data_IF_483066635618
#
_entry.id   IF_483066635618
#
_cell.length_a   1.000
_cell.length_b   1.000
_cell.length_c   1.000
_cell.angle_alpha   90.00
_cell.angle_beta   90.00
_cell.angle_gamma   90.00
#
_symmetry.space_group_name_H-M   'P 1'
#
loop_
_entity.id
_entity.type
_entity.pdbx_description
1 polymer ?
#
# COMPACT_ATOMS: atom_id res chain seq x y z
N UNK A 1 -0.25 28.20 -77.99
CA UNK A 1 -0.38 26.65 -78.68
C UNK A 1 0.99 25.98 -77.91
N UNK A 2 1.92 26.74 -77.67
CA UNK A 2 2.79 25.90 -76.61
C UNK A 2 2.84 25.43 -75.23
N UNK A 3 2.40 26.22 -74.27
CA UNK A 3 1.75 25.86 -72.96
C UNK A 3 0.72 24.90 -72.96
N UNK A 4 -0.06 24.77 -73.81
CA UNK A 4 -1.24 23.70 -73.59
C UNK A 4 -0.50 22.34 -73.64
N UNK A 5 0.49 22.20 -74.64
CA UNK A 5 1.11 20.81 -75.06
C UNK A 5 1.93 20.26 -73.76
N UNK A 6 2.38 21.29 -73.64
CA UNK A 6 3.48 21.20 -71.94
C UNK A 6 2.68 20.63 -70.92
N UNK A 7 1.79 21.56 -70.49
CA UNK A 7 0.70 21.21 -69.95
C UNK A 7 0.06 19.35 -69.87
N UNK A 8 -0.09 19.15 -70.99
CA UNK A 8 -0.71 17.84 -71.28
C UNK A 8 -0.17 17.32 -71.22
N UNK A 9 1.42 16.95 -71.23
CA UNK A 9 2.94 16.65 -71.47
C UNK A 9 2.78 15.81 -69.73
N UNK A 10 2.89 17.01 -68.94
CA UNK A 10 2.82 16.70 -67.85
C UNK A 10 1.78 15.86 -67.12
N UNK A 11 0.55 16.00 -67.18
CA UNK A 11 -0.68 15.34 -66.89
C UNK A 11 -0.47 13.91 -67.42
N UNK A 12 -0.33 13.22 -68.94
CA UNK A 12 0.29 12.36 -69.09
C UNK A 12 1.44 11.41 -68.83
N UNK A 13 2.12 12.03 -68.69
CA UNK A 13 3.54 11.64 -67.56
C UNK A 13 3.61 11.24 -66.21
N UNK A 14 2.08 12.01 -65.12
CA UNK A 14 2.16 11.65 -64.26
C UNK A 14 0.70 10.77 -64.13
N UNK A 15 -0.30 10.30 -64.99
CA UNK A 15 -1.18 9.40 -65.06
C UNK A 15 -0.64 7.93 -65.51
N UNK A 16 0.70 8.13 -66.20
CA UNK A 16 1.23 6.72 -66.37
C UNK A 16 2.15 6.46 -65.60
N UNK A 17 2.76 7.00 -64.28
CA UNK A 17 3.29 7.23 -63.02
C UNK A 17 2.34 6.71 -61.84
N UNK A 18 1.23 6.82 -62.15
CA UNK A 18 0.43 7.01 -60.81
C UNK A 18 0.94 6.11 -59.79
N UNK A 19 1.26 4.91 -59.81
CA UNK A 19 2.01 3.77 -58.61
C UNK A 19 2.97 4.78 -57.83
N UNK A 20 3.78 5.20 -58.80
CA UNK A 20 4.94 5.81 -58.25
C UNK A 20 4.51 7.02 -56.88
N UNK A 21 4.04 7.48 -57.89
CA UNK A 21 3.75 8.58 -56.74
C UNK A 21 2.35 8.55 -55.85
N UNK A 22 1.51 7.86 -55.93
CA UNK A 22 0.72 7.47 -54.94
C UNK A 22 1.33 6.37 -53.74
N UNK A 23 2.67 6.32 -54.25
CA UNK A 23 4.06 5.52 -53.09
C UNK A 23 4.27 6.41 -52.05
N UNK A 24 5.11 7.35 -52.96
CA UNK A 24 5.54 8.22 -52.70
C UNK A 24 4.66 8.94 -51.59
N UNK A 25 3.52 9.57 -52.03
CA UNK A 25 2.34 10.45 -51.34
C UNK A 25 1.94 9.43 -49.71
N UNK A 26 1.71 8.48 -49.84
CA UNK A 26 1.48 7.05 -48.79
C UNK A 26 2.05 7.21 -47.98
N UNK A 27 3.76 7.21 -48.09
CA UNK A 27 4.68 7.34 -47.28
C UNK A 27 4.60 8.57 -46.93
N UNK A 28 4.71 9.77 -47.74
CA UNK A 28 4.87 10.69 -46.66
C UNK A 28 3.81 10.83 -45.60
N UNK A 29 2.50 10.35 -46.17
CA UNK A 29 1.21 10.44 -45.32
C UNK A 29 1.31 9.79 -44.20
N UNK A 30 2.03 8.35 -43.92
CA UNK A 30 2.40 7.40 -42.93
C UNK A 30 3.34 8.39 -42.34
N UNK A 31 4.23 8.61 -42.69
CA UNK A 31 5.35 9.75 -41.65
C UNK A 31 5.25 11.13 -41.03
N UNK A 32 3.90 11.71 -41.59
CA UNK A 32 3.36 12.74 -41.07
C UNK A 32 2.22 12.06 -40.07
N UNK A 33 1.44 11.35 -40.28
CA UNK A 33 0.81 10.59 -39.47
C UNK A 33 1.45 10.31 -38.20
N UNK A 34 2.26 9.42 -38.11
CA UNK A 34 3.33 8.98 -37.34
C UNK A 34 3.82 9.67 -36.61
N UNK A 35 4.19 11.26 -36.92
CA UNK A 35 5.07 12.20 -35.96
C UNK A 35 3.37 12.99 -35.26
N UNK A 36 2.67 12.88 -35.98
CA UNK A 36 1.33 13.62 -35.29
C UNK A 36 0.72 12.74 -33.94
N UNK A 37 0.42 11.75 -34.43
CA UNK A 37 -0.30 11.10 -33.36
C UNK A 37 0.90 10.49 -32.27
N UNK A 38 2.49 10.06 -32.68
CA UNK A 38 3.36 10.36 -31.71
C UNK A 38 3.71 11.31 -30.65
N UNK A 39 3.71 12.00 -31.27
CA UNK A 39 4.06 13.87 -30.72
C UNK A 39 2.86 14.09 -29.58
N UNK A 40 1.59 13.52 -29.89
CA UNK A 40 0.56 14.19 -29.14
C UNK A 40 0.09 13.45 -28.48
N UNK A 41 0.19 12.19 -28.27
CA UNK A 41 0.07 10.70 -27.54
C UNK A 41 0.90 11.46 -25.83
N UNK A 42 2.00 11.70 -26.04
CA UNK A 42 3.26 11.83 -24.95
C UNK A 42 2.65 12.85 -24.25
N UNK A 43 2.31 14.09 -24.39
CA UNK A 43 0.99 15.51 -23.69
C UNK A 43 0.20 15.17 -23.07
N UNK A 44 -0.77 14.33 -24.01
CA UNK A 44 -1.99 14.19 -23.48
C UNK A 44 -2.11 12.81 -22.44
N UNK A 45 -1.02 11.95 -22.42
CA UNK A 45 -1.31 10.97 -21.17
C UNK A 45 -0.35 11.90 -20.07
N UNK A 46 0.47 12.68 -20.09
CA UNK A 46 1.08 13.80 -18.91
C UNK A 46 -0.10 14.51 -18.59
N UNK A 47 -1.20 15.03 -19.56
CA UNK A 47 -2.18 15.13 -18.78
C UNK A 47 -2.69 14.70 -17.97
N UNK A 48 -3.19 13.55 -18.52
CA UNK A 48 -4.59 12.88 -18.13
C UNK A 48 -4.03 12.27 -16.50
N UNK A 49 -2.77 12.12 -16.48
CA UNK A 49 -1.96 11.77 -14.96
C UNK A 49 -1.89 12.99 -14.20
N UNK A 50 -1.34 14.07 -14.49
CA UNK A 50 -1.42 15.19 -13.90
C UNK A 50 -2.81 15.78 -13.31
N UNK A 51 -3.94 15.69 -14.38
CA UNK A 51 -5.25 15.81 -13.91
C UNK A 51 -5.27 14.83 -12.53
N UNK A 52 -5.65 13.56 -12.94
CA UNK A 52 -5.61 12.69 -12.05
C UNK A 52 -5.11 13.08 -10.43
N UNK A 53 -4.02 13.10 -10.55
CA UNK A 53 -3.07 13.27 -9.74
C UNK A 53 -3.63 14.81 -8.66
N UNK A 54 -4.01 15.97 -9.48
CA UNK A 54 -4.32 17.12 -8.74
C UNK A 54 -5.67 16.42 -8.07
N UNK A 55 -6.91 16.09 -9.12
CA UNK A 55 -8.32 16.02 -8.55
C UNK A 55 -7.89 15.03 -6.94
N UNK A 56 -7.32 13.57 -7.11
CA UNK A 56 -7.25 13.03 -5.74
C UNK A 56 -6.15 13.70 -4.72
N UNK A 57 -5.34 14.70 -4.70
CA UNK A 57 -4.28 15.32 -4.04
C UNK A 57 -3.61 14.58 -3.71
N UNK A 58 -2.69 14.02 -4.76
CA UNK A 58 -2.00 12.34 -4.70
C UNK A 58 -0.87 12.99 -4.06
N UNK A 59 -0.54 12.59 -2.65
CA UNK A 59 0.91 12.58 -1.82
C UNK A 59 2.52 12.79 -3.16
N UNK A 60 3.31 13.33 -2.39
CA UNK A 60 4.48 13.52 -2.94
C UNK A 60 5.39 12.78 -1.88
N UNK A 61 5.44 12.64 -1.12
CA UNK A 61 6.30 11.91 -0.27
C UNK A 61 5.18 10.82 0.50
N UNK A 62 5.98 10.31 1.16
CA UNK A 62 5.04 9.14 2.38
C UNK A 62 6.44 8.58 3.58
N UNK A 63 5.74 8.59 4.61
CA UNK A 63 6.63 7.96 5.78
C UNK A 63 6.02 6.75 6.34
N UNK A 64 6.95 5.81 6.42
CA UNK A 64 6.52 4.56 7.20
C UNK A 64 7.84 4.09 7.75
N UNK A 65 7.39 4.24 9.36
CA UNK A 65 8.02 2.97 10.22
C UNK A 65 7.97 1.79 10.49
N UNK A 66 9.00 0.88 10.89
CA UNK A 66 8.97 -0.38 11.47
C UNK A 66 8.12 -0.50 12.56
N UNK A 67 7.85 0.24 13.26
CA UNK A 67 7.33 -0.01 14.73
C UNK A 67 5.92 1.15 14.33
N UNK A 68 5.76 1.71 13.55
CA UNK A 68 4.55 2.93 12.77
C UNK A 68 5.31 4.22 13.45
N UNK A 69 4.23 5.01 13.60
CA UNK A 69 4.47 6.60 13.54
C UNK A 69 3.68 6.96 15.07
N UNK A 70 4.05 6.97 16.28
CA UNK A 70 4.22 7.49 17.33
C UNK A 70 3.35 9.20 17.48
N UNK A 71 3.32 9.58 18.58
CA UNK A 71 2.61 11.19 19.05
C UNK A 71 3.60 11.92 18.59
N UNK A 72 4.69 11.66 18.90
CA UNK A 72 6.26 12.83 18.64
C UNK A 72 6.42 13.05 17.20
N UNK A 73 6.53 11.58 16.55
CA UNK A 73 6.37 11.64 15.12
C UNK A 73 5.39 12.13 14.44
N UNK A 74 4.38 12.39 14.82
CA UNK A 74 3.47 13.23 14.25
C UNK A 74 3.68 14.71 14.23
N UNK A 75 3.64 14.84 15.54
CA UNK A 75 3.65 16.51 15.94
C UNK A 75 5.29 17.18 14.93
N UNK A 76 6.24 16.39 15.12
CA UNK A 76 7.10 16.53 14.20
C UNK A 76 6.87 16.99 12.65
N UNK A 77 6.05 15.78 11.69
CA UNK A 77 5.69 15.84 10.96
C UNK A 77 4.89 17.04 10.39
N UNK A 78 3.95 17.39 11.20
CA UNK A 78 3.25 18.42 11.16
C UNK A 78 3.69 19.28 10.98
N UNK A 79 4.54 19.35 11.55
CA UNK A 79 5.49 20.75 11.93
C UNK A 79 6.84 21.49 10.77
N UNK A 80 6.61 20.60 9.72
CA UNK A 80 6.89 20.67 8.34
C UNK A 80 6.33 21.78 7.44
N UNK A 81 7.06 22.69 7.62
CA UNK A 81 6.18 24.04 6.91
C UNK A 81 6.16 23.92 5.04
N UNK A 82 5.06 24.23 4.58
CA UNK A 82 4.66 24.54 3.33
C UNK A 82 4.38 23.14 2.94
N UNK A 83 3.82 22.17 3.96
CA UNK A 83 3.49 20.61 3.55
C UNK A 83 2.46 20.41 4.39
N UNK A 84 1.25 19.88 3.58
CA UNK A 84 0.15 19.79 4.23
C UNK A 84 0.65 17.94 4.53
N UNK A 85 -0.08 17.66 5.52
CA UNK A 85 0.36 16.20 6.03
C UNK A 85 -1.36 15.24 6.83
N UNK A 86 -0.63 14.10 6.26
CA UNK A 86 -1.96 12.98 6.64
C UNK A 86 -1.89 12.04 7.15
N UNK A 87 -2.62 11.03 8.20
CA UNK A 87 -1.74 10.27 8.49
C UNK A 87 -3.24 8.71 8.51
N UNK A 88 -2.35 8.22 8.51
CA UNK A 88 -3.48 7.06 7.98
C UNK A 88 -2.70 5.41 8.26
N UNK A 89 -3.53 4.53 8.25
CA UNK A 89 -3.24 2.87 8.85
C UNK A 89 -2.96 2.11 7.48
N UNK A 90 -2.12 1.37 7.22
CA UNK A 90 -2.13 0.78 6.58
C UNK A 90 -1.55 -0.87 6.95
N UNK A 91 -2.78 -2.25 6.52
CA UNK A 91 -2.63 -3.58 6.82
C UNK A 91 -2.70 -4.64 5.64
N UNK A 92 -1.87 -5.52 5.32
CA UNK A 92 -1.56 -6.68 4.20
C UNK A 92 -2.45 -7.94 5.16
N UNK A 93 -3.39 -7.79 4.38
CA UNK A 93 -4.85 -9.22 4.82
C UNK A 93 -4.84 -10.66 3.92
N UNK A 94 -5.25 -11.52 4.28
CA UNK A 94 -6.14 -12.12 3.35
C UNK A 94 -7.67 -12.44 3.14
N UNK A 95 -7.98 -12.46 1.52
CA UNK A 95 -9.11 -12.68 1.09
C UNK A 95 -9.17 -14.06 0.40
N UNK A 96 -9.92 -15.23 1.52
CA UNK A 96 -9.21 -16.51 0.33
C UNK A 96 -8.08 -17.14 0.80
N UNK A 97 -6.81 -17.04 -0.58
CA UNK A 97 -5.77 -17.04 -0.31
C UNK A 97 -5.18 -15.69 -1.11
N UNK A 98 -5.91 -14.83 -1.28
CA UNK A 98 -5.27 -13.47 -2.31
C UNK A 98 -4.85 -12.29 -1.10
N UNK A 99 -3.63 -12.06 -1.60
CA UNK A 99 -3.50 -10.77 -0.55
C UNK A 99 -4.19 -9.64 -0.69
N UNK A 100 -4.81 -8.68 -0.12
CA UNK A 100 -5.53 -7.11 0.00
C UNK A 100 -4.41 -6.72 1.13
N UNK A 101 -4.36 -5.41 0.52
CA UNK A 101 -3.92 -4.11 0.89
C UNK A 101 -4.88 -3.66 1.80
N UNK A 102 -4.97 -3.15 2.91
CA UNK A 102 -6.42 -2.03 3.31
C UNK A 102 -5.98 -1.05 4.20
N UNK A 103 -6.42 0.27 2.89
CA UNK A 103 -5.99 1.78 4.04
C UNK A 103 -7.07 1.79 4.66
N UNK A 104 -6.88 2.93 5.68
CA UNK A 104 -7.99 3.91 6.07
C UNK A 104 -8.22 4.70 5.10
N UNK A 105 -9.29 5.34 5.07
CA UNK A 105 -9.96 6.13 4.44
C UNK A 105 -9.07 7.67 4.22
N UNK A 106 -8.61 8.44 3.26
CA UNK A 106 -8.21 9.98 3.24
C UNK A 106 -9.19 10.54 3.20
N UNK A 107 -8.73 11.89 3.61
CA UNK A 107 -9.89 12.88 3.23
C UNK A 107 -9.38 14.22 2.39
N UNK A 108 -8.02 14.06 3.06
CA UNK A 108 -7.18 15.61 2.32
C UNK A 108 -6.14 15.35 1.09
N UNK A 109 -5.58 14.08 1.13
CA UNK A 109 -4.50 13.78 0.47
C UNK A 109 -4.70 12.06 0.00
N UNK A 110 -4.17 11.69 -0.83
CA UNK A 110 -4.41 10.53 -1.86
C UNK A 110 -5.93 10.19 -1.67
N UNK A 111 -6.80 10.96 -1.49
CA UNK A 111 -8.40 10.35 -2.07
C UNK A 111 -8.62 9.52 -2.76
N UNK A 112 -9.28 9.03 -2.61
CA UNK A 112 -10.06 8.00 -3.54
C UNK A 112 -11.10 8.04 -4.55
N UNK A 113 -11.37 7.78 -5.53
CA UNK A 113 -12.47 8.04 -6.74
C UNK A 113 -13.55 6.63 -6.61
N UNK A 114 -14.53 7.14 -6.06
CA UNK A 114 -15.39 6.61 -6.01
C UNK A 114 -16.16 5.76 -7.56
N UNK A 115 -16.29 4.68 -7.98
CA UNK A 115 -16.73 4.21 -9.29
C UNK A 115 -17.84 3.41 -9.19
N UNK A 116 -18.57 2.61 -8.39
CA UNK A 116 -19.75 2.87 -7.84
C UNK A 116 -20.05 2.58 -6.24
N UNK A 117 -21.11 2.57 -6.06
CA UNK A 117 -21.53 2.81 -4.29
C UNK A 117 -21.00 4.01 -3.43
N UNK A 118 -20.28 4.30 -2.23
CA UNK A 118 -19.76 5.30 -1.90
C UNK A 118 -18.65 4.65 -1.20
N UNK A 119 -17.68 5.73 -0.01
CA UNK A 119 -17.18 5.40 0.56
C UNK A 119 -17.55 4.82 1.79
N UNK A 120 -16.95 3.98 2.62
CA UNK A 120 -16.85 3.46 4.29
C UNK A 120 -17.08 4.60 5.15
N UNK A 121 -18.30 4.80 5.72
CA UNK A 121 -18.43 5.32 6.96
C UNK A 121 -18.38 4.75 8.70
N UNK A 122 -18.43 3.47 8.55
CA UNK A 122 -18.86 2.94 9.61
C UNK A 122 -17.41 1.74 10.01
N UNK A 123 -17.38 1.40 10.94
CA UNK A 123 -15.76 0.11 11.43
C UNK A 123 -16.43 -1.29 10.85
N UNK A 124 -17.95 -1.30 10.23
CA UNK A 124 -17.97 -2.23 9.17
C UNK A 124 -18.15 -2.42 7.95
N UNK A 125 -17.32 -0.92 7.63
CA UNK A 125 -18.25 -1.53 5.82
C UNK A 125 -16.63 -1.30 5.65
N UNK A 126 -16.74 -1.61 3.86
CA UNK A 126 -15.45 -1.46 3.26
C UNK A 126 -15.79 -1.36 1.71
N UNK A 127 -14.54 -0.23 1.06
CA UNK A 127 -14.95 -0.31 -0.36
C UNK A 127 -13.61 -0.92 -1.06
N UNK A 128 -13.84 -1.61 -1.87
CA UNK A 128 -13.13 -2.63 -2.56
C UNK A 128 -12.44 -1.93 -4.05
N UNK A 129 -11.19 -2.16 -4.26
CA UNK A 129 -10.87 -2.18 -5.65
C UNK A 129 -11.91 -2.47 -6.81
N UNK A 130 -12.05 -1.00 -7.83
CA UNK A 130 -12.69 -1.17 -8.61
C UNK A 130 -12.81 -2.16 -10.02
N UNK A 131 -11.59 -2.77 -9.70
CA UNK A 131 -11.41 -4.14 -10.57
C UNK A 131 -12.39 -5.59 -10.06
N UNK A 132 -12.43 -5.27 -8.96
CA UNK A 132 -12.78 -6.08 -8.10
C UNK A 132 -14.41 -6.27 -8.38
N UNK A 133 -15.07 -5.61 -9.10
CA UNK A 133 -16.82 -5.44 -9.09
C UNK A 133 -17.04 -6.63 -10.13
N UNK A 134 -16.49 -7.25 -10.70
CA UNK A 134 -17.02 -8.66 -11.35
C UNK A 134 -16.89 -9.72 -10.66
N UNK A 135 -16.52 -9.31 -9.35
CA UNK A 135 -15.82 -10.49 -8.06
C UNK A 135 -17.27 -10.65 -7.11
N UNK A 136 -17.70 -9.40 -6.74
CA UNK A 136 -17.67 -8.77 -5.64
C UNK A 136 -18.94 -8.00 -6.12
N UNK A 137 -19.95 -8.17 -5.24
CA UNK A 137 -21.07 -7.31 -5.00
C UNK A 137 -21.50 -6.22 -4.13
N UNK A 138 -22.21 -4.96 -4.24
CA UNK A 138 -22.75 -3.85 -3.17
C UNK A 138 -23.90 -4.36 -2.38
N UNK A 139 -23.35 -4.55 -0.85
CA UNK A 139 -24.30 -5.26 0.25
C UNK A 139 -23.29 -6.46 0.44
N UNK A 140 -22.88 -7.63 -0.46
CA UNK A 140 -22.02 -8.77 0.29
C UNK A 140 -21.19 -8.16 1.35
N UNK A 141 -21.26 -9.41 1.90
CA UNK A 141 -20.25 -9.63 3.10
C UNK A 141 -18.90 -10.18 2.40
N UNK A 142 -17.88 -9.73 3.12
CA UNK A 142 -16.55 -10.09 2.75
C UNK A 142 -15.31 -10.56 3.99
N UNK A 143 -15.00 -11.14 4.24
CA UNK A 143 -14.17 -11.71 5.54
C UNK A 143 -12.74 -11.53 5.43
N UNK A 144 -11.94 -11.05 6.27
CA UNK A 144 -10.77 -10.77 6.06
C UNK A 144 -9.89 -11.49 7.34
N UNK A 145 -8.58 -11.78 6.59
CA UNK A 145 -7.85 -12.75 7.85
C UNK A 145 -6.45 -11.87 7.98
N UNK A 146 -6.09 -11.55 9.02
CA UNK A 146 -4.85 -11.03 8.97
C UNK A 146 -3.65 -12.05 9.39
N UNK A 147 -2.56 -11.92 9.05
CA UNK A 147 -1.55 -12.90 9.48
C UNK A 147 -1.57 -13.58 10.57
N UNK A 148 -1.50 -14.67 11.13
CA UNK A 148 -0.80 -15.65 12.34
C UNK A 148 -0.37 -15.38 13.05
N UNK A 149 0.23 -14.96 14.60
CA UNK A 149 1.13 -14.57 14.91
C UNK A 149 1.19 -13.15 15.32
N UNK A 150 0.70 -12.31 14.13
CA UNK A 150 0.82 -10.81 14.57
C UNK A 150 -0.38 -10.26 15.13
N UNK A 151 0.05 -9.10 16.15
CA UNK A 151 -1.15 -8.11 17.03
C UNK A 151 -2.21 -8.06 16.03
N UNK A 152 -3.42 -8.28 15.93
CA UNK A 152 -4.43 -7.68 15.42
C UNK A 152 -4.80 -6.17 15.08
N UNK A 153 -4.65 -5.74 14.02
CA UNK A 153 -4.92 -4.23 13.77
C UNK A 153 -6.03 -3.76 13.00
N UNK A 154 -7.13 -5.30 12.95
CA UNK A 154 -8.09 -5.09 12.64
C UNK A 154 -9.19 -4.68 13.80
N UNK A 155 -10.21 -4.88 14.31
CA UNK A 155 -11.26 -4.57 15.31
C UNK A 155 -12.57 -5.93 14.50
N UNK A 156 -12.71 -5.88 13.13
CA UNK A 156 -13.50 -6.92 12.65
C UNK A 156 -12.60 -7.49 11.92
N UNK A 157 -13.57 -9.09 11.43
CA UNK A 157 -12.61 -10.19 10.32
C UNK A 157 -13.91 -10.07 9.10
N UNK A 158 -14.82 -9.47 9.72
CA UNK A 158 -16.75 -9.28 8.62
C UNK A 158 -16.68 -7.91 8.61
N UNK A 159 -16.85 -7.68 6.89
CA UNK A 159 -17.16 -6.34 6.62
C UNK A 159 -18.38 -6.10 5.37
N UNK A 160 -19.04 -5.40 5.15
CA UNK A 160 -20.30 -4.93 4.44
C UNK A 160 -19.60 -4.17 3.46
N UNK A 161 -19.05 -4.86 1.84
CA UNK A 161 -19.09 -4.30 1.17
C UNK A 161 -20.08 -3.00 0.49
N UNK A 162 -19.46 -1.71 0.68
CA UNK A 162 -20.62 -0.34 0.48
C UNK A 162 -19.79 0.65 -0.95
N UNK A 163 -18.98 -0.20 -1.49
CA UNK A 163 -18.42 0.72 -2.78
C UNK A 163 -16.96 -0.09 -3.59
N UNK A 164 -16.89 0.60 -4.48
CA UNK A 164 -15.73 0.49 -5.26
C UNK A 164 -15.14 1.74 -5.79
N UNK A 165 -13.63 1.36 -5.33
CA UNK A 165 -12.83 2.54 -5.37
C UNK A 165 -11.67 2.30 -6.44
N UNK A 166 -11.01 3.68 -7.38
CA UNK A 166 -9.58 3.80 -7.71
C UNK A 166 -8.78 4.89 -6.67
N UNK A 167 -7.38 3.89 -6.64
CA UNK A 167 -6.54 4.82 -5.64
C UNK A 167 -5.85 5.88 -6.29
N UNK A 168 -5.77 6.60 -5.78
CA UNK A 168 -4.80 7.89 -5.97
C UNK A 168 -2.88 7.44 -6.07
N UNK A 169 -3.01 6.28 -5.19
CA UNK A 169 -1.29 5.72 -4.98
C UNK A 169 -1.03 4.47 -5.69
N UNK A 170 -2.36 3.49 -6.08
CA UNK A 170 -2.33 2.29 -6.79
C UNK A 170 -2.47 1.92 -8.53
N UNK A 171 -1.97 2.38 -9.12
CA UNK A 171 -2.86 2.91 -10.39
C UNK A 171 -2.67 0.96 -11.37
N UNK A 172 -2.53 0.11 -10.86
CA UNK A 172 -2.35 -1.00 -11.34
C UNK A 172 -3.87 -1.92 -11.29
N UNK A 173 -3.72 -2.44 -11.91
CA UNK A 173 -5.19 -3.81 -11.63
C UNK A 173 -4.30 -4.74 -11.60
N UNK A 174 -2.82 -5.36 -12.21
CA UNK A 174 -1.79 -6.41 -12.32
C UNK A 174 -0.53 -5.77 -11.80
N UNK A 175 -0.02 -6.69 -11.22
CA UNK A 175 1.53 -6.42 -10.51
C UNK A 175 1.23 -5.23 -9.72
N UNK A 176 0.45 -5.05 -8.17
CA UNK A 176 0.33 -4.05 -7.09
C UNK A 176 1.86 -3.99 -6.63
N UNK A 177 2.62 -5.04 -6.54
CA UNK A 177 3.65 -5.46 -6.65
C UNK A 177 3.64 -6.65 -5.10
N UNK A 178 4.82 -6.42 -3.83
CA UNK A 178 4.55 -7.70 -2.60
C UNK A 178 3.54 -7.04 -1.63
N UNK A 179 3.16 -7.86 -1.07
CA UNK A 179 2.06 -7.88 -0.07
C UNK A 179 3.00 -8.77 1.26
N UNK A 180 2.71 -8.49 3.11
CA UNK A 180 3.40 -9.39 3.53
C UNK A 180 2.67 -10.75 3.78
N UNK A 181 1.14 -10.88 3.36
CA UNK A 181 0.54 -11.63 3.50
C UNK A 181 0.07 -12.58 2.17
N UNK A 182 -0.63 -13.69 2.51
CA UNK A 182 -1.39 -14.58 1.27
C UNK A 182 -0.12 -15.34 0.33
N UNK A 183 0.53 -15.25 -0.86
CA UNK A 183 1.21 -15.42 -1.68
C UNK A 183 2.41 -14.64 -1.62
N UNK A 184 2.56 -13.42 -0.86
CA UNK A 184 3.72 -12.84 -1.16
C UNK A 184 3.43 -11.69 -2.02
N UNK A 185 2.42 -11.83 -2.84
CA UNK A 185 2.31 -10.73 -4.13
C UNK A 185 0.96 -9.96 -3.98
N UNK A 186 0.80 -9.17 -4.05
CA UNK A 186 -0.61 -8.05 -3.47
C UNK A 186 -1.41 -8.02 -4.81
N UNK A 187 -2.83 -8.74 -4.77
CA UNK A 187 -3.58 -8.65 -5.09
C UNK A 187 -4.82 -8.18 -5.77
N UNK A 188 -5.07 -7.31 -4.79
CA UNK A 188 -5.76 -5.88 -4.69
C UNK A 188 -5.41 -4.94 -3.37
N UNK A 189 -6.77 -4.23 -3.57
CA UNK A 189 -6.57 -2.75 -2.22
C UNK A 189 -8.07 -2.53 -2.04
N UNK A 190 -8.26 -2.13 -0.38
CA UNK A 190 -9.35 -1.73 -0.07
C UNK A 190 -9.50 -0.65 1.14
N UNK A 191 -10.19 -0.21 1.06
CA UNK A 191 -10.56 1.03 2.19
C UNK A 191 -11.31 0.67 3.49
N UNK A 192 -11.40 1.27 4.43
CA UNK A 192 -12.56 0.77 5.75
C UNK A 192 -11.97 2.58 6.39
N UNK A 193 -13.38 2.43 7.08
CA UNK A 193 -13.01 3.98 8.04
C UNK A 193 -11.78 3.61 9.00
N UNK A 194 -11.28 4.66 9.26
CA UNK A 194 -10.43 4.75 10.23
C UNK A 194 -10.53 4.29 11.71
N UNK A 195 -11.34 4.30 12.39
CA UNK A 195 -12.59 3.74 13.32
C UNK A 195 -12.23 2.21 13.18
N UNK A 196 -11.94 1.53 12.17
CA UNK A 196 -12.29 0.40 11.90
C UNK A 196 -10.61 -0.51 12.57
N UNK A 197 -9.65 0.34 12.60
CA UNK A 197 -8.41 0.21 12.81
C UNK A 197 -8.16 0.01 14.58
N UNK A 198 -7.44 -0.40 15.21
CA UNK A 198 -7.40 -0.98 16.30
C UNK A 198 -5.96 -0.80 16.28
N UNK A 199 -5.19 0.34 16.30
CA UNK A 199 -3.69 0.86 16.90
C UNK A 199 -3.39 2.35 17.25
N UNK A 200 -2.39 2.34 17.98
CA UNK A 200 -2.32 3.33 19.03
C UNK A 200 -1.42 4.51 18.02
N UNK A 201 -0.84 4.00 16.94
CA UNK A 201 0.23 4.20 15.87
C UNK A 201 -0.11 4.21 14.44
N UNK A 202 0.32 5.60 13.91
CA UNK A 202 -0.23 5.16 12.69
C UNK A 202 0.83 4.64 11.46
N UNK A 203 0.20 3.62 10.52
CA UNK A 203 1.09 2.91 9.58
C UNK A 203 1.84 3.68 8.68
N UNK A 204 1.27 4.78 8.16
CA UNK A 204 2.05 5.47 7.03
C UNK A 204 1.88 7.43 7.44
N UNK A 205 2.76 8.06 7.08
CA UNK A 205 2.02 9.53 6.86
C UNK A 205 2.49 9.98 5.25
N UNK A 206 1.70 10.75 4.91
CA UNK A 206 1.37 11.60 4.03
C UNK A 206 1.59 12.76 3.54
N UNK A 207 2.50 13.64 2.73
CA UNK A 207 3.16 14.33 2.78
C UNK A 207 3.01 15.38 1.68
N UNK A 208 2.28 16.44 1.23
CA UNK A 208 1.93 16.99 0.13
C UNK A 208 2.36 18.90 -0.24
N UNK A 209 3.30 18.78 -0.69
CA UNK A 209 4.22 20.06 -1.14
C UNK A 209 3.60 21.06 -1.65
N UNK A 210 3.34 22.34 -1.16
CA UNK A 210 2.52 23.47 -1.47
C UNK A 210 3.41 23.98 -3.15
N UNK A 211 5.07 23.81 -2.75
CA UNK A 211 5.40 24.36 -4.11
C UNK A 211 5.70 23.13 -5.24
N UNK A 212 5.13 22.13 -4.82
CA UNK A 212 5.05 21.19 -6.33
C UNK A 212 3.72 21.11 -6.32
N UNK A 213 2.61 21.92 -5.62
CA UNK A 213 1.37 21.62 -6.24
C UNK A 213 0.95 21.94 -7.58
N UNK A 214 1.30 22.52 -7.93
CA UNK A 214 1.11 23.08 -9.87
C UNK A 214 2.06 22.78 -11.02
N UNK A 215 3.36 21.95 -10.37
CA UNK A 215 4.19 21.47 -11.09
C UNK A 215 3.90 20.38 -12.01
N UNK A 216 4.17 20.38 -12.97
CA UNK A 216 4.05 18.81 -13.75
C UNK A 216 5.34 17.93 -12.85
N UNK A 217 4.46 16.70 -12.22
CA UNK A 217 5.46 15.63 -11.21
C UNK A 217 6.24 14.80 -12.68
N UNK A 218 6.23 14.92 -14.05
CA UNK A 218 7.16 13.88 -14.73
C UNK A 218 8.06 15.21 -15.04
N UNK A 219 8.50 16.38 -14.66
CA UNK A 219 9.53 17.31 -15.44
C UNK A 219 10.48 17.51 -14.33
N UNK A 220 11.81 17.67 -14.36
CA UNK A 220 12.92 17.34 -13.83
C UNK A 220 13.03 18.41 -12.78
N UNK A 221 12.39 19.71 -12.70
CA UNK A 221 12.58 20.41 -11.89
C UNK A 221 11.10 20.48 -10.75
N UNK A 222 9.85 19.40 -11.10
CA UNK A 222 9.57 19.08 -9.64
C UNK A 222 10.06 17.57 -8.95
N UNK A 223 11.29 16.71 -9.71
CA UNK A 223 11.67 15.71 -9.34
C UNK A 223 13.27 16.11 -8.54
N UNK A 224 13.85 17.08 -9.18
CA UNK A 224 14.87 17.89 -8.26
C UNK A 224 14.62 18.54 -7.35
N UNK A 225 13.26 19.28 -6.85
CA UNK A 225 12.90 19.98 -5.89
C UNK A 225 12.42 18.78 -4.93
N UNK A 226 11.60 17.54 -5.33
CA UNK A 226 11.05 16.59 -4.54
C UNK A 226 12.29 16.03 -3.87
N UNK A 227 13.20 15.37 -4.68
CA UNK A 227 14.67 15.03 -4.12
C UNK A 227 14.89 15.66 -2.58
N UNK A 228 15.17 17.16 -3.03
CA UNK A 228 15.71 18.17 -2.35
C UNK A 228 14.56 18.37 -0.73
N UNK A 229 13.14 18.14 -0.69
CA UNK A 229 12.24 17.27 0.62
C UNK A 229 12.18 15.93 0.83
N UNK A 230 12.88 15.19 0.09
CA UNK A 230 13.08 14.25 0.61
C UNK A 230 14.38 14.23 1.49
N UNK A 231 15.41 14.61 0.96
CA UNK A 231 17.08 14.73 1.61
C UNK A 231 16.49 15.45 3.19
N UNK A 232 15.59 16.35 2.94
CA UNK A 232 15.66 17.50 3.94
C UNK A 232 14.67 16.05 5.17
N UNK A 233 13.57 15.77 4.88
CA UNK A 233 12.87 15.11 5.88
C UNK A 233 13.63 13.75 6.35
N UNK A 234 14.65 12.55 5.56
CA UNK A 234 15.15 12.06 6.10
C UNK A 234 16.34 12.20 6.96
N UNK A 235 16.66 13.43 6.93
CA UNK A 235 18.11 13.95 8.10
C UNK A 235 16.98 14.60 8.97
N UNK A 236 15.92 14.86 8.88
CA UNK A 236 14.90 15.58 10.26
C UNK A 236 13.97 14.01 10.75
N UNK A 237 14.12 12.73 10.13
CA UNK A 237 14.03 12.06 10.93
C UNK A 237 14.82 11.09 11.30
N UNK A 238 16.40 11.36 11.18
CA UNK A 238 17.38 10.41 11.47
C UNK A 238 17.49 9.94 12.64
N UNK A 239 17.10 10.48 13.75
CA UNK A 239 17.34 10.27 15.05
C UNK A 239 15.82 9.64 16.08
N UNK A 240 15.06 9.96 15.21
CA UNK A 240 13.38 9.00 15.66
C UNK A 240 13.61 7.14 16.10
N UNK A 241 14.44 6.32 15.11
CA UNK A 241 14.60 5.84 15.51
C UNK A 241 15.24 4.98 16.31
N UNK A 242 16.32 6.13 16.74
CA UNK A 242 16.78 5.59 18.36
C UNK A 242 16.15 6.19 19.47
N UNK A 243 15.46 7.66 19.37
CA UNK A 243 14.33 8.08 20.07
C UNK A 243 13.52 6.95 20.37
N UNK A 244 12.85 6.16 19.17
CA UNK A 244 11.52 5.38 19.65
C UNK A 244 11.99 3.93 20.11
N UNK A 245 13.30 3.70 19.99
CA UNK A 245 13.74 2.24 20.64
C UNK A 245 13.60 2.87 21.82
N UNK A 246 14.48 3.46 22.66
CA UNK A 246 14.34 4.30 23.92
C UNK A 246 13.51 4.13 24.44
N UNK A 247 12.40 4.57 24.01
CA UNK A 247 11.01 5.00 24.55
C UNK A 247 10.04 3.44 24.61
N UNK A 248 10.05 2.91 23.42
CA UNK A 248 9.62 1.37 23.61
C UNK A 248 10.15 0.66 24.38
N UNK A 249 11.97 0.79 24.57
CA UNK A 249 12.43 0.43 25.77
C UNK A 249 12.27 0.28 27.41
N UNK A 250 11.79 1.62 27.74
CA UNK A 250 11.43 2.12 28.43
C UNK A 250 9.97 1.82 29.50
N UNK A 251 8.79 1.74 28.40
CA UNK A 251 7.52 1.53 28.57
C UNK A 251 7.66 0.01 28.80
N UNK A 252 8.06 -0.73 27.98
CA UNK A 252 8.54 -2.21 27.93
C UNK A 252 8.99 -2.84 29.60
N UNK A 253 10.39 -1.87 29.76
CA UNK A 253 10.45 -1.80 31.21
C UNK A 253 9.83 -1.42 32.44
N UNK A 254 8.92 -0.67 32.29
CA UNK A 254 8.59 -0.03 33.52
C UNK A 254 6.71 -1.18 33.70
N UNK A 255 6.38 -1.81 32.55
CA UNK A 255 5.54 -2.77 32.28
C UNK A 255 5.93 -4.12 32.58
N UNK A 256 6.97 -4.37 32.46
CA UNK A 256 7.67 -5.64 33.02
C UNK A 256 8.14 -5.40 34.60
N UNK A 257 7.99 -4.38 34.86
CA UNK A 257 8.68 -3.92 36.65
C UNK A 257 7.04 -4.28 37.48
N UNK A 258 6.10 -3.42 36.77
CA UNK A 258 4.52 -3.82 37.59
C UNK A 258 4.37 -5.16 37.17
N UNK A 259 4.82 -5.61 36.28
CA UNK A 259 4.14 -7.00 36.27
C UNK A 259 4.93 -8.01 37.36
N UNK A 260 6.08 -8.01 36.96
CA UNK A 260 6.92 -8.65 38.29
C UNK A 260 6.84 -8.55 39.71
N UNK A 261 5.84 -7.00 40.49
CA UNK A 261 5.48 -6.58 41.44
C UNK A 261 4.26 -7.86 41.64
N UNK A 262 3.36 -7.41 40.85
CA UNK A 262 2.28 -7.91 40.94
C UNK A 262 2.45 -9.40 41.47
N UNK A 263 3.49 -10.36 40.40
CA UNK A 263 3.80 -11.51 40.63
C UNK A 263 4.28 -11.88 41.46
N UNK A 264 5.08 -10.59 42.41
CA UNK A 264 5.67 -11.47 43.58
C UNK A 264 4.58 -10.79 45.12
N UNK A 265 3.58 -10.25 44.91
CA UNK A 265 2.68 -9.96 45.80
C UNK A 265 1.51 -11.37 45.66
N UNK A 266 1.42 -11.83 44.41
CA UNK A 266 0.74 -13.21 44.21
C UNK A 266 1.02 -14.39 45.04
N UNK A 267 2.44 -14.29 44.77
CA UNK A 267 3.51 -15.53 45.54
C UNK A 267 3.89 -15.18 46.96
N UNK A 268 3.04 -14.15 47.54
CA UNK A 268 3.14 -13.69 48.86
C UNK A 268 1.82 -14.19 49.57
N UNK A 269 1.00 -13.74 48.79
CA UNK A 269 -0.78 -14.34 49.48
C UNK A 269 -0.72 -15.96 49.20
N UNK A 270 -0.17 -16.78 48.10
CA UNK A 270 -0.29 -17.81 47.89
C UNK A 270 0.52 -18.22 49.15
N UNK A 271 1.72 -18.29 49.48
CA UNK A 271 2.19 -18.84 50.72
C UNK A 271 1.45 -18.71 52.08
N UNK A 272 0.94 -17.52 52.28
CA UNK A 272 0.17 -17.27 53.32
C UNK A 272 -1.19 -17.95 52.81
N UNK A 273 -1.88 -18.23 52.19
CA UNK A 273 -2.85 -18.94 51.71
C UNK A 273 -2.76 -20.47 52.21
N UNK A 274 -1.37 -20.88 51.59
CA UNK A 274 -0.68 -22.53 51.90
C UNK A 274 -0.92 -22.87 53.39
N UNK A 275 -0.25 -21.48 54.38
CA UNK A 275 0.27 -21.79 56.00
C UNK A 275 -0.91 -21.59 56.44
N UNK A 276 -1.75 -21.31 56.05
CA UNK A 276 -3.39 -20.73 57.02
C UNK A 276 -4.35 -22.25 56.27
N UNK A 277 -4.03 -22.67 55.30
CA UNK A 277 -4.67 -24.24 54.82
C UNK A 277 -4.15 -25.56 55.79
N UNK A 278 -2.73 -25.54 55.69
CA UNK A 278 -2.06 -26.38 56.73
C UNK A 278 -2.39 -26.22 57.75
N UNK A 279 -2.33 -24.90 58.38
CA UNK A 279 -3.21 -24.44 59.68
C UNK A 279 -4.38 -25.46 60.08
N UNK A 280 -5.49 -24.88 59.34
CA UNK A 280 -6.69 -25.73 59.09
C UNK A 280 -7.06 -26.83 59.41
N UNK A 281 -6.38 -27.23 58.33
CA UNK A 281 -6.13 -29.15 57.86
C UNK A 281 -5.19 -29.82 59.15
N UNK A 282 -4.74 -28.91 59.94
CA UNK A 282 -4.30 -29.56 61.39
C UNK A 282 -5.27 -29.56 62.30
N UNK A 283 -5.87 -28.56 62.60
CA UNK A 283 -6.87 -28.41 63.43
C UNK A 283 -8.49 -29.46 63.37
N UNK A 284 -8.80 -29.18 62.14
CA UNK A 284 -9.60 -30.57 61.83
C UNK A 284 -9.27 -31.94 61.91
N UNK A 285 -8.07 -32.24 61.94
CA UNK A 285 -7.75 -33.43 62.15
C UNK A 285 -7.50 -34.14 63.59
N UNK A 286 -7.05 -33.02 64.46
CA UNK A 286 -7.39 -32.90 65.79
C UNK A 286 -8.68 -32.84 66.15
N UNK A 287 -9.51 -31.90 65.68
CA UNK A 287 -10.94 -32.33 65.91
C UNK A 287 -11.75 -33.55 65.91
N UNK A 288 -11.16 -33.58 64.48
CA UNK A 288 -11.92 -35.24 64.01
C UNK A 288 -11.52 -36.51 65.22
N UNK A 289 -10.09 -36.41 65.58
CA UNK A 289 -9.65 -37.32 66.21
C UNK A 289 -10.38 -37.25 67.84
N UNK A 290 -10.32 -36.14 68.20
CA UNK A 290 -11.12 -35.54 69.82
C UNK A 290 -12.48 -36.26 69.63
N UNK A 291 -13.28 -36.17 68.47
CA UNK A 291 -14.69 -36.48 67.91
C UNK A 291 -14.43 -37.60 68.15
N UNK A 292 -13.76 -38.59 67.43
CA UNK A 292 -13.76 -40.01 67.59
C UNK A 292 -13.83 -40.69 68.88
N UNK A 293 -12.85 -40.36 69.53
CA UNK A 293 -12.12 -40.63 70.49
C UNK A 293 -13.23 -40.14 71.99
N UNK A 294 -14.40 -39.33 71.78
CA UNK A 294 -15.33 -39.29 72.61
C UNK A 294 -16.75 -39.97 72.24
N UNK A 295 -16.86 -39.92 70.88
CA UNK A 295 -17.93 -41.33 70.51
C UNK A 295 -17.18 -43.06 70.70
N UNK A 296 -16.15 -43.10 70.90
CA UNK A 296 -15.83 -44.27 71.56
C UNK A 296 -15.91 -44.59 72.83
N UNK A 297 -15.87 -43.51 73.82
CA UNK A 297 -15.70 -43.21 75.15
C UNK A 297 -17.68 -43.25 75.63
N UNK A 298 -18.26 -43.15 74.92
CA UNK A 298 -19.77 -42.77 75.11
C UNK A 298 -20.00 -41.63 76.34
N UNK A 299 -19.14 -40.60 75.97
CA UNK A 299 -18.85 -39.19 77.22
C UNK A 299 -19.99 -38.29 76.41
N UNK A 300 -20.79 -38.35 75.22
CA UNK A 300 -21.40 -37.08 74.70
C UNK A 300 -22.91 -37.79 74.54
N UNK A 301 -23.86 -37.45 74.12
CA UNK A 301 -25.07 -37.46 74.14
C UNK A 301 -25.11 -37.53 72.70
N UNK A 302 -25.86 -38.30 71.92
CA UNK A 302 -26.29 -38.63 70.54
C UNK A 302 -26.44 -37.60 69.64
N UNK A 303 -27.08 -36.39 70.04
CA UNK A 303 -27.13 -34.77 69.47
C UNK A 303 -26.53 -34.23 68.92
N UNK A 304 -25.23 -34.10 70.31
CA UNK A 304 -24.52 -33.44 70.38
C UNK A 304 -22.72 -33.53 69.00
N UNK A 305 -23.13 -35.35 69.21
CA UNK A 305 -22.17 -36.06 68.46
C UNK A 305 -22.79 -35.80 67.27
N UNK A 306 -23.64 -35.32 66.47
CA UNK A 306 -24.10 -35.28 65.26
C UNK A 306 -24.05 -33.86 65.00
N UNK A 307 -24.16 -33.01 65.30
CA UNK A 307 -23.81 -31.26 65.54
C UNK A 307 -22.20 -31.38 65.13
N UNK A 308 -21.36 -31.91 66.43
CA UNK A 308 -20.25 -31.48 65.99
C UNK A 308 -19.51 -32.22 64.65
N UNK A 309 -20.29 -33.71 64.30
CA UNK A 309 -20.07 -34.20 63.00
C UNK A 309 -20.41 -33.51 61.74
N UNK A 310 -21.64 -32.81 61.72
CA UNK A 310 -22.27 -32.08 60.77
C UNK A 310 -21.28 -30.20 60.70
N UNK A 311 -20.49 -29.91 62.01
CA UNK A 311 -19.81 -28.97 61.97
C UNK A 311 -18.51 -29.17 61.28
N UNK A 312 -17.76 -30.18 61.43
CA UNK A 312 -16.63 -31.03 60.80
C UNK A 312 -16.73 -31.46 59.52
N UNK A 313 -18.09 -31.82 58.82
CA UNK A 313 -17.79 -31.92 57.18
C UNK A 313 -18.25 -30.67 56.58
N UNK A 314 -18.59 -29.68 56.71
CA UNK A 314 -18.69 -27.94 56.87
C UNK A 314 -17.33 -28.03 56.90
N UNK A 315 -16.56 -27.76 58.09
CA UNK A 315 -15.28 -27.37 57.64
C UNK A 315 -14.47 -28.22 56.49
N UNK A 316 -14.57 -29.29 56.35
CA UNK A 316 -13.78 -30.11 55.11
C UNK A 316 -14.28 -29.65 54.35
N UNK A 317 -15.44 -29.12 54.08
CA UNK A 317 -15.80 -28.68 52.76
C UNK A 317 -15.09 -27.42 52.47
N UNK A 318 -15.41 -26.24 53.08
CA UNK A 318 -14.83 -25.35 53.01
C UNK A 318 -13.26 -25.39 52.96
N UNK A 319 -12.36 -26.51 53.56
CA UNK A 319 -11.01 -26.78 53.39
C UNK A 319 -10.58 -27.34 51.62
N UNK A 320 -11.41 -28.17 51.40
CA UNK A 320 -11.17 -28.42 49.80
C UNK A 320 -11.75 -27.15 49.18
N UNK A 321 -12.27 -26.74 49.29
CA UNK A 321 -12.94 -25.44 48.48
C UNK A 321 -11.49 -24.30 48.14
N UNK A 322 -11.61 -23.59 49.31
CA UNK A 322 -9.87 -22.82 49.82
C UNK A 322 -9.03 -23.87 48.77
N UNK A 323 -8.61 -25.14 49.11
CA UNK A 323 -7.49 -25.48 48.18
C UNK A 323 -7.40 -25.49 46.97
N UNK A 324 -8.97 -25.68 46.07
CA UNK A 324 -9.29 -25.65 44.81
C UNK A 324 -8.63 -24.15 44.74
N UNK A 325 -9.67 -23.00 45.38
CA UNK A 325 -8.71 -21.66 45.11
C UNK A 325 -7.61 -21.13 44.69
N UNK A 326 -6.55 -21.67 45.90
CA UNK A 326 -5.06 -21.97 45.91
C UNK A 326 -4.46 -22.97 44.47
N UNK A 327 -4.80 -23.76 44.37
CA UNK A 327 -4.87 -24.36 43.22
C UNK A 327 -5.32 -23.24 41.78
N UNK A 328 -6.12 -23.08 41.88
CA UNK A 328 -6.42 -22.05 40.61
C UNK A 328 -5.45 -20.75 40.72
N UNK A 329 -5.21 -20.44 42.19
CA UNK A 329 -4.49 -18.97 41.69
C UNK A 329 -2.91 -19.73 41.43
N UNK A 330 -2.62 -20.77 42.01
CA UNK A 330 -1.05 -20.95 41.56
C UNK A 330 -1.05 -21.35 39.68
N UNK A 331 -2.16 -21.97 39.24
CA UNK A 331 -2.05 -22.04 38.06
C UNK A 331 -2.05 -21.00 37.13
N UNK A 332 -2.73 -19.37 37.56
CA UNK A 332 -2.44 -18.31 37.14
C UNK A 332 -1.70 -17.65 37.18
N UNK A 333 -0.70 -17.77 38.62
CA UNK A 333 0.28 -17.54 39.00
C UNK A 333 1.93 -17.65 37.43
N UNK A 334 1.46 -19.32 37.33
CA UNK A 334 2.21 -20.24 36.72
C UNK A 334 2.33 -19.23 35.14
N UNK A 335 1.01 -19.10 34.51
CA UNK A 335 0.42 -18.17 33.59
C UNK A 335 1.70 -17.37 33.53
N UNK A 336 0.98 -16.10 34.21
CA UNK A 336 1.75 -14.94 34.33
C UNK A 336 2.91 -14.24 34.40
N UNK A 337 4.20 -15.52 34.90
CA UNK A 337 5.36 -15.59 35.21
C UNK A 337 5.83 -15.87 33.74
N UNK A 338 5.27 -17.02 32.96
CA UNK A 338 5.40 -17.23 31.58
C UNK A 338 5.78 -15.94 30.34
N UNK A 339 4.28 -15.31 30.81
CA UNK A 339 3.95 -14.11 30.28
C UNK A 339 5.22 -13.30 30.02
N UNK A 340 5.57 -12.72 31.53
CA UNK A 340 6.63 -12.25 32.57
C UNK A 340 7.82 -12.29 31.19
N UNK A 341 8.26 -13.45 31.22
CA UNK A 341 9.71 -14.16 30.62
C UNK A 341 9.48 -13.77 28.78
N UNK A 342 8.45 -13.98 28.35
CA UNK A 342 8.13 -13.65 27.32
C UNK A 342 8.23 -12.16 26.84
N UNK A 343 7.55 -11.40 27.52
CA UNK A 343 8.05 -9.70 27.94
C UNK A 343 9.14 -9.19 27.79
N UNK A 344 10.04 -10.09 28.52
CA UNK A 344 11.27 -9.55 28.85
C UNK A 344 12.24 -10.50 27.47
N UNK A 345 12.21 -11.60 26.88
CA UNK A 345 12.25 -11.80 25.28
C UNK A 345 12.26 -11.01 24.73
N UNK A 346 11.01 -10.45 24.32
CA UNK A 346 10.42 -9.54 23.51
C UNK A 346 11.40 -7.95 23.64
N UNK A 347 11.60 -7.87 24.84
CA UNK A 347 12.12 -6.32 24.77
C UNK A 347 14.00 -6.44 24.70
N UNK A 348 14.41 -7.74 25.06
CA UNK A 348 15.92 -8.43 24.56
C UNK A 348 16.05 -8.41 22.79
N UNK A 349 14.55 -8.70 22.17
CA UNK A 349 14.62 -8.72 20.64
C UNK A 349 14.26 -7.47 19.84
N UNK A 350 14.30 -6.45 21.07
CA UNK A 350 13.51 -5.16 19.97
C UNK A 350 14.90 -4.75 19.21
N UNK A 351 14.73 -4.30 17.83
CA UNK A 351 15.55 -3.57 16.88
C UNK A 351 15.68 -2.63 16.96
N UNK A 352 16.23 -1.52 17.07
CA UNK A 352 16.23 -0.20 16.15
C UNK A 352 15.29 0.03 14.61
N UNK A 353 13.82 0.73 14.96
CA UNK A 353 13.26 0.90 13.98
C UNK A 353 13.69 1.46 12.76
N UNK A 354 13.80 1.41 11.58
CA UNK A 354 13.79 1.96 10.43
C UNK A 354 13.02 3.08 10.22
N UNK A 355 12.87 4.08 9.36
CA UNK A 355 11.98 5.36 9.22
C UNK A 355 12.25 5.25 7.76
N UNK A 356 11.41 5.16 6.87
CA UNK A 356 11.49 5.08 5.43
C UNK A 356 10.86 6.19 4.73
N UNK A 357 10.91 6.81 3.80
CA UNK A 357 10.39 7.84 3.08
C UNK A 357 10.41 7.59 1.35
N UNK A 358 9.18 7.50 0.79
CA UNK A 358 8.59 7.03 0.00
C UNK A 358 8.17 7.82 -0.99
N UNK A 359 8.83 7.85 -2.47
CA UNK A 359 8.30 9.29 -3.74
C UNK A 359 7.60 8.52 -4.03
N UNK A 360 6.17 8.82 -5.27
CA UNK A 360 5.12 7.97 -5.97
C UNK A 360 5.58 7.06 -7.04
N UNK A 361 7.14 7.27 -7.10
CA UNK A 361 7.56 5.75 -7.50
C UNK A 361 8.28 4.87 -6.68
N UNK A 362 8.78 4.97 -5.75
CA UNK A 362 8.97 4.02 -4.23
C UNK A 362 7.73 3.62 -3.25
N UNK A 363 6.89 3.80 -3.36
CA UNK A 363 5.92 3.67 -2.20
C UNK A 363 5.56 1.87 -2.91
N UNK A 364 5.41 1.23 -1.59
CA UNK A 364 4.77 -0.44 -1.50
C UNK A 364 3.28 -0.26 -2.40
N UNK A 365 3.32 -0.84 -3.48
CA UNK A 365 2.22 -0.83 -4.37
C UNK A 365 1.90 -0.24 -5.36
N UNK A 366 3.00 0.90 -5.59
CA UNK A 366 2.99 2.25 -6.67
C UNK A 366 3.71 1.61 -7.97
N UNK A 367 3.98 0.02 -8.41
CA UNK A 367 4.23 -0.57 -9.76
C UNK A 367 3.95 0.19 -10.80
N UNK A 368 2.60 0.72 -10.41
CA UNK A 368 1.27 1.16 -11.98
C UNK A 368 1.73 2.75 -12.03
N UNK A 369 2.28 3.03 -10.73
CA UNK A 369 2.60 4.72 -11.50
C UNK A 369 4.14 4.53 -11.79
N UNK A 370 5.11 3.76 -11.23
CA UNK A 370 6.42 3.37 -12.23
C UNK A 370 6.56 2.76 -13.41
N UNK A 371 5.66 2.07 -13.73
CA UNK A 371 5.12 1.47 -15.07
C UNK A 371 4.63 2.69 -16.17
N UNK A 372 3.73 3.42 -15.76
CA UNK A 372 3.29 4.84 -16.43
C UNK A 372 3.79 5.89 -16.73
N UNK A 373 4.91 6.10 -16.01
CA UNK A 373 5.83 7.16 -16.18
C UNK A 373 7.24 6.74 -17.06
N UNK A 374 7.49 5.55 -16.85
CA UNK A 374 8.25 4.39 -18.10
C UNK A 374 8.00 5.24 -19.30
N UNK A 375 6.55 3.41 -19.18
CA UNK A 375 5.75 3.71 -20.81
C UNK A 375 5.78 5.34 -21.15
N UNK A 376 5.33 6.40 -20.60
CA UNK A 376 5.27 7.41 -21.01
C UNK A 376 6.72 8.42 -21.57
N UNK A 377 8.02 7.91 -20.88
CA UNK A 377 9.14 8.27 -21.47
C UNK A 377 9.47 7.44 -22.61
N UNK A 378 9.32 6.39 -22.64
CA UNK A 378 9.46 5.42 -23.77
C UNK A 378 8.60 6.16 -25.82
N UNK A 379 7.55 6.16 -25.23
CA UNK A 379 6.59 6.90 -26.36
C UNK A 379 7.61 8.16 -26.34
N UNK A 380 7.69 8.94 -25.82
CA UNK A 380 8.52 10.13 -25.45
C UNK A 380 9.64 10.29 -26.99
N UNK A 381 10.78 9.18 -26.37
CA UNK A 381 11.87 8.50 -27.29
C UNK A 381 11.47 8.28 -28.13
N UNK A 382 10.52 7.01 -28.79
CA UNK A 382 10.16 7.03 -30.27
C UNK A 382 9.57 8.07 -30.71
N UNK A 383 8.81 8.64 -30.46
CA UNK A 383 8.06 10.39 -31.07
C UNK A 383 9.53 11.19 -31.40
N UNK A 384 10.46 11.21 -30.83
CA UNK A 384 11.05 11.66 -31.59
C UNK A 384 12.34 10.88 -32.62
N UNK A 385 12.42 9.68 -32.53
CA UNK A 385 13.98 9.21 -33.56
C UNK A 385 12.53 8.36 -34.47
N UNK A 386 11.45 7.93 -34.34
CA UNK A 386 10.77 6.93 -35.36
C UNK A 386 10.57 7.96 -36.27
N UNK A 387 9.81 9.14 -36.03
CA UNK A 387 9.24 9.71 -38.03
C UNK A 387 10.69 10.00 -38.63
N UNK A 388 11.86 10.54 -37.85
CA UNK A 388 13.22 11.12 -38.50
C UNK A 388 13.56 10.06 -39.63
N UNK A 389 13.44 8.36 -38.96
CA UNK A 389 13.81 7.69 -39.58
C UNK A 389 12.85 7.24 -40.77
N UNK A 390 11.55 7.53 -40.55
CA UNK A 390 10.53 7.26 -41.66
C UNK A 390 10.82 8.03 -42.85
N UNK A 391 11.17 9.52 -42.52
CA UNK A 391 11.60 10.70 -43.23
C UNK A 391 12.26 10.97 -44.13
N UNK A 392 13.81 10.00 -43.33
CA UNK A 392 15.00 9.29 -44.25
C UNK A 392 14.71 8.35 -45.52
N UNK A 393 14.06 7.10 -45.32
CA UNK A 393 13.74 5.99 -46.01
C UNK A 393 12.64 6.95 -46.55
N UNK A 394 11.39 7.95 -46.21
CA UNK A 394 10.74 8.47 -47.61
C UNK A 394 11.45 9.45 -48.52
N UNK A 395 12.59 10.19 -48.05
CA UNK A 395 13.60 10.82 -48.92
C UNK A 395 14.84 10.12 -49.84
N UNK A 396 14.95 8.82 -49.28
CA UNK A 396 15.89 7.94 -50.25
C UNK A 396 14.94 7.10 -51.30
N UNK A 397 13.78 6.49 -50.70
CA UNK A 397 12.65 6.06 -51.93
C UNK A 397 12.41 7.13 -52.99
N UNK A 398 12.12 8.71 -52.43
CA UNK A 398 11.47 9.65 -53.26
C UNK A 398 12.71 9.83 -54.08
N UNK A 399 14.11 9.91 -53.62
CA UNK A 399 15.38 10.36 -54.69
C UNK A 399 15.47 8.96 -55.67
N UNK A 400 15.25 7.76 -54.97
CA UNK A 400 15.47 6.66 -56.18
C UNK A 400 14.70 6.64 -57.23
N UNK A 401 13.17 6.72 -56.86
CA UNK A 401 11.87 7.10 -58.29
C UNK A 401 12.05 7.92 -58.49
N UNK A 402 12.63 9.47 -58.46
CA UNK A 402 12.70 10.21 -59.64
C UNK A 402 13.74 10.07 -60.21
N UNK A 403 15.05 9.58 -59.40
CA UNK A 403 16.17 9.75 -60.91
C UNK A 403 15.74 8.41 -61.71
N UNK A 404 15.34 7.26 -61.38
CA UNK A 404 14.48 6.58 -62.11
C UNK A 404 13.78 7.26 -63.77
N UNK A 405 12.46 8.53 -62.69
CA UNK A 405 11.73 8.75 -63.87
C UNK A 405 12.49 9.72 -65.01
N UNK A 406 13.22 10.94 -64.08
CA UNK A 406 14.20 11.52 -64.53
C UNK A 406 15.10 10.66 -66.03
N UNK A 407 15.16 9.28 -65.87
CA UNK A 407 15.74 8.40 -66.67
C UNK A 407 15.26 8.21 -68.24
N UNK A 408 14.20 7.95 -67.64
CA UNK A 408 12.57 7.17 -67.99
C UNK A 408 12.11 8.29 -69.14
N UNK A 409 12.40 10.02 -68.69
CA UNK A 409 11.86 10.73 -69.62
C UNK A 409 12.89 11.41 -70.15
N UNK A 410 13.89 11.04 -70.27
CA UNK A 410 15.12 11.54 -70.90
C UNK A 410 14.98 11.72 -72.33
N UNK A 411 14.31 10.94 -73.12
CA UNK A 411 14.01 11.01 -74.11
C UNK A 411 13.02 12.06 -74.84
N UNK A 412 11.96 12.29 -73.69
CA UNK A 412 10.85 13.32 -74.09
C UNK A 412 12.02 14.75 -74.20
N UNK A 413 12.29 14.69 -72.60
CA UNK A 413 13.28 15.97 -72.75
C UNK A 413 13.89 16.37 -73.87
N UNK A 414 14.85 15.80 -74.46
CA UNK A 414 15.68 15.47 -75.55
C UNK A 414 14.69 16.81 -76.42
N UNK A 415 13.12 15.65 -76.87
CA UNK A 415 12.14 16.07 -77.94
C UNK A 415 11.62 17.67 -77.63
N UNK A 416 11.90 18.19 -76.15
CA UNK A 416 11.34 19.44 -75.74
C UNK A 416 12.31 20.81 -75.88
N UNK A 417 13.50 19.97 -76.04
CA UNK A 417 14.55 20.92 -76.22
C UNK A 417 14.78 21.18 -77.54
N UNK A 418 14.60 20.48 -78.66
CA UNK A 418 14.46 20.69 -79.80
C UNK A 418 13.72 21.21 -80.75
N UNK A 419 12.56 21.35 -79.76
CA UNK A 419 11.78 22.18 -80.32
C UNK A 419 11.59 23.36 -79.55
N UNK A 420 12.90 23.59 -79.24
CA UNK A 420 12.58 25.20 -78.84
C UNK A 420 12.44 25.92 -77.43
N UNK A 421 12.07 24.77 -76.34
CA UNK A 421 11.63 25.10 -74.79
C UNK A 421 13.06 25.17 -74.27
N UNK A 422 13.28 26.02 -73.52
CA UNK A 422 13.93 26.29 -72.36
C UNK A 422 14.46 25.49 -71.47
N UNK A 423 15.71 25.04 -70.88
CA UNK A 423 15.86 24.20 -69.84
C UNK A 423 15.25 24.51 -68.45
N UNK A 424 15.12 25.59 -68.33
CA UNK A 424 14.17 26.08 -67.38
C UNK A 424 12.77 25.26 -67.24
N UNK A 425 12.31 25.48 -68.27
CA UNK A 425 11.14 24.91 -68.10
C UNK A 425 10.47 23.45 -68.03
N UNK A 426 11.51 22.63 -69.12
CA UNK A 426 11.94 20.98 -69.13
C UNK A 426 12.23 21.09 -67.58
N UNK A 427 12.71 21.38 -66.65
CA UNK A 427 13.28 20.96 -65.33
C UNK A 427 12.40 21.15 -64.24
N UNK A 428 11.34 21.87 -64.72
CA UNK A 428 10.49 22.33 -63.89
C UNK A 428 9.00 21.09 -63.81
N UNK A 429 9.28 20.00 -65.17
CA UNK A 429 8.74 19.27 -65.11
C UNK A 429 8.92 17.92 -64.07
N UNK A 430 9.99 18.05 -63.45
CA UNK A 430 10.34 17.33 -62.67
C UNK A 430 10.69 17.90 -61.09
#
# INVERSE_FOLDING_TARGET
MKRKIYWKDIAKSFSSSKGRFLSIFCLMMLGSLALVGLKVTTPNMRRTALDYLKQQRTMDLAVMADYGLDAADQKELEAIKGADVEFGYLTDVTVKDQALRVFSNTEKISTFKVTAGRLPKTEQEIALASFWSDQYKLGQEIKLAEKEGQASVLKHQAYKIVGFVQSAELWSDKNLGNANSGSGNLDAYAILAPEAFSSNVYSIARLRYQDLADLDSFARIYQDKLAAHQEQLNEKLKDNGAARLKSLQANATASIQAGAEKIKNAEADIAQGQMQLEQAQTKLEEQEKKLNQAATSGLLAEESLASSRSELEQGKTQLAQKKKDLEQATAELKSRKVELQQAQADLAGLAKPAYHSYTRKSLPGSQGYLMYSNATNSIAAVANIFPVVLYLVAAMVTFTTMTRFVDEERTNAGVFKALGYHSRDIIRKF
#
